data_IF_881666432142
#
_entry.id   IF_881666432142
#
_cell.length_a   1.000
_cell.length_b   1.000
_cell.length_c   1.000
_cell.angle_alpha   90.00
_cell.angle_beta   90.00
_cell.angle_gamma   90.00
#
_symmetry.space_group_name_H-M   'P 1'
#
loop_
_entity.id
_entity.type
_entity.pdbx_description
1 polymer ?
#
# COMPACT_ATOMS: atom_id res chain seq x y z
N UNK A 1 -16.56 -4.67 14.18
CA UNK A 1 -15.63 -4.55 12.73
C UNK A 1 -15.27 -4.95 11.67
N UNK A 2 -16.17 -5.88 10.71
CA UNK A 2 -15.18 -7.19 10.15
C UNK A 2 -14.89 -6.87 8.56
N UNK A 3 -14.02 -7.44 8.19
CA UNK A 3 -13.60 -7.39 6.85
C UNK A 3 -15.03 -7.55 5.96
N UNK A 4 -15.01 -6.66 4.69
CA UNK A 4 -15.92 -7.08 3.79
C UNK A 4 -15.84 -8.21 2.79
N UNK A 5 -16.59 -9.16 2.81
CA UNK A 5 -16.67 -10.45 1.66
C UNK A 5 -15.67 -9.83 0.89
N UNK A 6 -14.53 -11.56 0.95
CA UNK A 6 -13.73 -11.12 -0.27
C UNK A 6 -13.17 -12.98 -0.35
N UNK A 7 -12.46 -12.96 -1.52
CA UNK A 7 -11.89 -14.04 -1.85
C UNK A 7 -10.36 -13.83 -1.32
N UNK A 8 -9.33 -14.50 -0.59
CA UNK A 8 -8.64 -14.71 -0.67
C UNK A 8 -7.82 -15.47 -1.55
N UNK A 9 -6.55 -15.00 -2.30
CA UNK A 9 -5.45 -15.76 -3.12
C UNK A 9 -3.99 -15.68 -2.52
N UNK A 10 -3.69 -16.58 -2.52
CA UNK A 10 -2.21 -17.11 -2.25
C UNK A 10 -1.29 -17.78 -3.07
N UNK A 11 -1.05 -16.97 -4.48
CA UNK A 11 -0.13 -17.40 -5.47
C UNK A 11 1.43 -17.75 -5.30
N UNK A 12 1.90 -18.95 -5.35
CA UNK A 12 3.23 -19.41 -4.88
C UNK A 12 4.34 -19.02 -6.22
N UNK A 13 4.02 -17.94 -7.13
CA UNK A 13 5.28 -17.27 -8.14
C UNK A 13 4.44 -15.93 -8.18
N UNK A 14 5.56 -14.78 -8.78
CA UNK A 14 5.50 -13.78 -9.11
C UNK A 14 4.68 -14.06 -10.67
N UNK A 15 4.96 -14.72 -11.09
CA UNK A 15 3.90 -15.23 -12.58
C UNK A 15 2.63 -15.92 -12.36
N UNK A 16 2.37 -16.39 -11.15
CA UNK A 16 1.15 -16.90 -11.02
C UNK A 16 -0.05 -15.08 -10.54
N UNK A 17 0.98 -14.57 -9.91
CA UNK A 17 0.24 -13.43 -9.03
C UNK A 17 -0.30 -12.78 -10.26
N UNK A 18 0.56 -12.57 -11.40
CA UNK A 18 0.28 -11.43 -12.79
C UNK A 18 -1.02 -11.79 -13.35
N UNK A 19 -0.88 -13.65 -13.57
CA UNK A 19 -2.18 -14.18 -14.31
C UNK A 19 -2.89 -14.13 -13.50
N UNK A 20 -3.19 -13.88 -11.95
CA UNK A 20 -4.28 -14.08 -11.49
C UNK A 20 -5.12 -12.61 -11.29
N UNK A 21 -3.93 -11.35 -11.61
CA UNK A 21 -4.62 -10.02 -11.98
C UNK A 21 -5.12 -9.76 -13.39
N UNK A 22 -4.28 -10.62 -14.31
CA UNK A 22 -4.67 -10.31 -15.91
C UNK A 22 -6.04 -10.85 -15.60
N UNK A 23 -6.70 -12.48 -15.14
CA UNK A 23 -7.63 -12.98 -15.53
C UNK A 23 -8.69 -12.92 -14.43
N UNK A 24 -8.71 -12.01 -14.13
CA UNK A 24 -9.79 -11.70 -12.83
C UNK A 24 -11.04 -10.48 -13.66
N UNK A 25 -12.25 -11.21 -13.15
CA UNK A 25 -13.12 -10.61 -13.73
C UNK A 25 -13.75 -9.29 -12.48
N UNK A 26 -13.07 -9.39 -11.64
CA UNK A 26 -13.21 -8.19 -10.83
C UNK A 26 -12.02 -7.43 -9.60
N UNK A 27 -12.25 -6.57 -8.72
CA UNK A 27 -11.36 -6.38 -8.28
C UNK A 27 -10.52 -6.80 -7.51
N UNK A 28 -9.25 -7.11 -7.95
CA UNK A 28 -8.36 -7.82 -7.21
C UNK A 28 -7.32 -6.66 -6.73
N UNK A 29 -7.11 -6.67 -5.33
CA UNK A 29 -6.29 -5.92 -4.66
C UNK A 29 -4.75 -6.71 -4.18
N UNK A 30 -3.97 -6.27 -4.48
CA UNK A 30 -2.52 -7.04 -4.22
C UNK A 30 -2.34 -6.62 -2.27
N UNK A 31 -2.15 -7.36 -1.51
CA UNK A 31 -1.20 -7.27 -0.05
C UNK A 31 -0.16 -8.11 0.34
N UNK A 32 0.88 -6.71 0.72
CA UNK A 32 1.76 -7.67 1.12
C UNK A 32 1.88 -7.71 2.95
N UNK A 33 2.47 -6.33 3.43
CA UNK A 33 2.08 -6.45 5.19
C UNK A 33 0.43 -6.32 5.35
N UNK A 34 -0.20 -5.36 4.50
CA UNK A 34 -1.27 -5.41 4.97
C UNK A 34 -1.37 -3.96 6.29
N UNK A 35 -0.55 -3.45 6.44
CA UNK A 35 -0.51 -2.63 7.59
C UNK A 35 -1.40 -1.15 6.53
N UNK A 36 -1.54 -0.89 5.27
CA UNK A 36 -2.09 -0.13 4.98
C UNK A 36 -3.45 -0.65 4.39
N UNK A 37 -3.78 -1.19 3.64
CA UNK A 37 -4.47 -2.30 3.02
C UNK A 37 -5.62 -2.69 3.76
N UNK A 38 -5.59 -3.52 5.00
CA UNK A 38 -6.31 -4.16 5.63
C UNK A 38 -6.97 -3.23 6.33
N UNK A 39 -6.49 -2.08 6.97
CA UNK A 39 -7.07 -1.12 7.99
C UNK A 39 -8.15 -0.05 6.58
N UNK A 40 -8.01 0.29 5.62
CA UNK A 40 -8.69 0.79 4.66
C UNK A 40 -9.79 -0.25 4.43
N UNK A 41 -9.80 -1.60 4.24
CA UNK A 41 -11.17 -2.59 4.05
C UNK A 41 -12.02 -2.26 4.98
N UNK A 42 -11.26 -2.15 6.32
CA UNK A 42 -11.91 -2.22 7.82
C UNK A 42 -12.79 -0.89 7.69
N UNK A 43 -12.30 0.02 7.06
CA UNK A 43 -12.94 1.21 7.01
C UNK A 43 -13.71 1.07 5.69
N UNK A 44 -14.36 0.23 5.34
CA UNK A 44 -14.38 0.34 3.67
C UNK A 44 -14.41 1.30 3.20
N UNK A 45 -13.21 1.84 2.69
CA UNK A 45 -12.64 2.69 1.57
C UNK A 45 -12.44 2.05 0.46
N UNK A 46 -12.18 0.32 0.39
CA UNK A 46 -12.71 -0.62 -1.03
C UNK A 46 -12.99 -1.62 -0.34
N UNK A 47 -13.40 -2.21 -1.48
CA UNK A 47 -14.01 -3.46 -0.83
C UNK A 47 -13.63 -4.34 -2.49
N UNK A 48 -12.50 -4.70 -2.63
CA UNK A 48 -12.41 -6.02 -3.58
C UNK A 48 -12.67 -7.19 -3.19
N UNK A 49 -12.83 -7.39 -4.44
CA UNK A 49 -13.76 -8.75 -4.70
C UNK A 49 -12.83 -10.02 -4.09
N UNK A 50 -10.81 -9.80 -4.63
CA UNK A 50 -10.09 -10.48 -4.29
C UNK A 50 -9.13 -9.65 -3.39
N UNK A 51 -8.53 -10.13 -2.14
CA UNK A 51 -7.27 -9.86 -1.58
C UNK A 51 -6.45 -11.14 -2.33
N UNK A 52 -5.47 -10.73 -3.06
CA UNK A 52 -4.44 -11.50 -3.46
C UNK A 52 -2.87 -11.01 -2.46
N UNK A 53 -2.21 -12.13 -2.01
CA UNK A 53 -1.16 -12.44 -1.55
C UNK A 53 -0.08 -12.46 -2.12
N UNK A 54 0.68 -11.15 -2.06
CA UNK A 54 2.16 -10.94 -2.81
C UNK A 54 3.16 -11.21 -0.91
N UNK A 55 2.89 -11.91 0.10
CA UNK A 55 3.72 -12.04 1.18
C UNK A 55 4.29 -13.49 0.76
N UNK A 56 5.74 -13.29 0.64
CA UNK A 56 6.69 -14.19 0.93
C UNK A 56 7.13 -14.96 -0.62
N UNK A 57 6.78 -14.29 -1.52
CA UNK A 57 7.12 -14.61 -2.90
C UNK A 57 8.83 -13.95 -3.11
N UNK A 58 9.38 -15.29 -3.13
CA UNK A 58 11.50 -15.16 -2.75
C UNK A 58 11.66 -13.93 -4.61
N UNK A 59 10.69 -13.82 -5.26
CA UNK A 59 10.84 -12.97 -6.43
C UNK A 59 11.12 -11.10 -6.09
N UNK A 60 10.11 -11.17 -5.04
CA UNK A 60 9.87 -9.97 -4.22
C UNK A 60 11.04 -9.85 -3.17
N UNK A 61 11.50 -10.44 -2.90
CA UNK A 61 12.67 -10.25 -1.60
C UNK A 61 14.25 -10.04 -1.84
N UNK A 62 15.40 -9.42 -1.63
CA UNK A 62 16.28 -9.45 -2.19
C UNK A 62 16.85 -8.29 -1.94
N UNK A 63 18.19 -7.65 -1.88
CA UNK A 63 18.92 -6.21 -1.68
C UNK A 63 20.52 -6.60 -1.81
N UNK A 64 20.64 -6.37 -3.31
CA UNK A 64 21.54 -6.40 -4.04
C UNK A 64 22.22 -5.08 -5.01
N UNK A 65 23.44 -5.16 -4.43
CA UNK A 65 24.49 -4.24 -4.76
C UNK A 65 24.37 -4.43 -6.61
N UNK A 66 24.30 -3.69 -7.30
CA UNK A 66 24.65 -3.41 -9.11
C UNK A 66 25.94 -3.10 -9.82
N UNK A 67 26.33 -3.74 -10.43
CA UNK A 67 27.57 -2.69 -11.47
C UNK A 67 27.30 -1.82 -11.38
N UNK A 68 28.14 -0.44 -11.42
CA UNK A 68 28.14 0.96 -11.59
C UNK A 68 27.51 1.75 -9.86
N UNK A 69 27.53 0.95 -8.66
CA UNK A 69 27.17 1.22 -8.03
C UNK A 69 26.04 1.45 -7.30
N UNK A 70 24.66 1.12 -7.98
CA UNK A 70 23.28 1.02 -8.07
C UNK A 70 23.01 -0.15 -6.48
N UNK A 71 21.98 -0.04 -6.19
CA UNK A 71 21.20 -0.80 -5.81
C UNK A 71 19.75 -1.34 -6.19
N UNK A 72 19.72 -3.55 -6.05
CA UNK A 72 18.42 -3.21 -6.36
C UNK A 72 17.88 -3.84 -5.30
N UNK A 73 16.71 -3.48 -4.73
CA UNK A 73 15.74 -4.03 -3.83
C UNK A 73 14.32 -4.60 -3.88
N UNK A 74 14.07 -5.84 -3.10
CA UNK A 74 12.76 -6.23 -3.69
C UNK A 74 11.68 -5.62 -3.09
N UNK A 75 10.66 -5.43 -3.83
CA UNK A 75 9.42 -4.77 -3.31
C UNK A 75 8.22 -5.42 -2.00
N UNK A 76 9.16 -6.53 -1.81
CA UNK A 76 8.54 -7.57 -0.53
C UNK A 76 9.22 -7.37 0.71
N UNK A 77 10.58 -6.65 0.79
CA UNK A 77 11.48 -6.60 1.75
C UNK A 77 10.70 -4.94 2.69
N UNK A 78 10.95 -6.12 4.13
CA UNK A 78 10.29 -4.50 5.09
C UNK A 78 11.50 -3.55 5.27
N UNK A 79 10.46 -2.85 5.57
CA UNK A 79 10.96 -1.30 5.97
C UNK A 79 12.03 -1.39 7.28
N UNK A 80 11.67 -2.38 7.95
CA UNK A 80 12.08 -2.76 9.58
C UNK A 80 13.66 -3.16 9.18
N UNK A 81 14.15 -3.80 7.75
CA UNK A 81 14.88 -4.57 7.47
C UNK A 81 15.99 -3.98 6.52
N UNK A 82 15.37 -2.95 5.50
CA UNK A 82 15.94 -1.89 5.36
C UNK A 82 16.58 -0.61 5.98
N UNK A 83 15.95 0.03 6.60
CA UNK A 83 16.42 0.38 8.01
C UNK A 83 17.58 0.44 8.54
N UNK A 84 18.10 -0.85 9.11
CA UNK A 84 19.62 -1.19 9.31
C UNK A 84 20.51 -1.92 8.55
N UNK A 85 19.87 -2.45 7.06
CA UNK A 85 20.85 -2.68 6.28
C UNK A 85 22.39 -2.04 5.46
N UNK A 86 23.16 -2.93 5.97
CA UNK A 86 24.66 -2.02 5.50
C UNK A 86 25.05 -1.70 4.10
N UNK A 87 23.79 -1.99 3.39
CA UNK A 87 23.83 -1.56 1.87
C UNK A 87 23.46 -0.34 2.04
N UNK A 88 22.21 -0.07 2.43
CA UNK A 88 22.03 1.34 2.80
C UNK A 88 22.67 2.64 3.31
N UNK A 89 24.25 2.08 3.64
CA UNK A 89 25.08 2.91 3.98
C UNK A 89 25.24 4.35 3.02
N UNK A 90 25.40 3.33 2.00
CA UNK A 90 25.56 4.39 0.39
C UNK A 90 24.44 5.25 0.17
N UNK A 91 23.25 5.21 0.90
CA UNK A 91 21.50 5.38 0.27
C UNK A 91 21.74 6.05 1.61
N UNK A 92 21.95 7.01 3.08
CA UNK A 92 21.57 6.94 4.18
C UNK A 92 20.10 8.20 4.14
N UNK A 93 19.94 8.67 2.58
CA UNK A 93 18.67 9.27 3.15
C UNK A 93 17.60 7.98 2.76
N UNK A 94 17.46 6.96 1.85
CA UNK A 94 16.89 6.13 1.83
C UNK A 94 16.68 4.98 3.17
N UNK A 95 17.70 4.65 4.09
CA UNK A 95 17.47 4.52 5.56
C UNK A 95 16.83 5.20 6.48
N UNK A 96 16.26 6.85 6.46
CA UNK A 96 16.23 7.19 7.03
C UNK A 96 14.46 8.09 7.13
N UNK A 97 14.35 7.64 5.67
CA UNK A 97 13.26 7.65 5.06
C UNK A 97 12.21 6.26 5.62
N UNK A 98 13.26 4.86 5.46
CA UNK A 98 12.36 3.59 6.09
C UNK A 98 12.29 3.95 7.34
N UNK A 99 13.46 4.39 8.38
CA UNK A 99 12.80 4.99 9.98
C UNK A 99 11.94 5.70 9.99
N UNK A 100 11.60 6.55 9.16
CA UNK A 100 10.46 7.91 9.78
C UNK A 100 8.78 7.02 9.05
N UNK A 101 8.60 6.00 8.89
CA UNK A 101 7.93 5.14 8.70
C UNK A 101 7.04 4.84 9.97
N UNK A 102 6.07 5.72 10.24
CA UNK A 102 5.00 4.90 11.26
C UNK A 102 6.04 4.75 12.62
N UNK A 103 5.36 3.72 13.12
CA UNK A 103 5.94 3.02 14.34
C UNK A 103 6.41 1.81 13.87
N UNK A 104 7.54 1.20 14.94
CA UNK A 104 8.39 0.14 14.31
C UNK A 104 7.39 -1.33 14.25
N UNK A 105 6.37 -1.38 15.17
CA UNK A 105 5.30 -2.54 14.76
C UNK A 105 4.73 -2.64 13.42
N UNK A 106 4.42 -1.52 12.81
CA UNK A 106 3.84 -1.28 11.36
C UNK A 106 5.23 -1.52 10.46
N UNK A 107 6.61 -1.13 10.84
CA UNK A 107 7.81 -1.36 9.85
C UNK A 107 8.02 -2.57 9.89
N UNK A 108 8.00 -3.67 11.25
CA UNK A 108 8.62 -5.16 10.71
C UNK A 108 7.33 -5.59 9.95
N UNK A 109 6.14 -5.24 9.60
CA UNK A 109 5.12 -5.78 8.45
C UNK A 109 5.04 -5.02 6.92
N UNK A 110 5.34 -3.76 7.41
CA UNK A 110 5.22 -2.88 5.94
C UNK A 110 6.59 -3.07 5.22
N UNK A 111 6.22 -3.43 3.63
CA UNK A 111 7.26 -3.73 2.61
C UNK A 111 7.59 -2.45 1.73
N UNK A 112 8.38 -2.56 1.24
CA UNK A 112 8.88 -1.21 0.38
C UNK A 112 7.82 -0.58 -0.70
N UNK A 113 7.62 -1.73 -1.60
CA UNK A 113 6.20 -1.95 -2.52
C UNK A 113 5.07 -1.22 -1.84
N UNK A 114 4.54 -1.85 -0.54
CA UNK A 114 3.43 -1.57 0.07
C UNK A 114 3.91 -0.22 0.09
N UNK A 115 4.55 0.64 1.14
CA UNK A 115 4.78 1.78 1.17
C UNK A 115 4.68 2.76 -0.02
N UNK A 116 5.64 2.72 -0.83
CA UNK A 116 5.16 3.31 -2.34
C UNK A 116 3.87 3.20 -3.02
N UNK A 117 3.30 1.94 -2.53
CA UNK A 117 1.97 1.81 -3.56
C UNK A 117 0.61 2.11 -2.23
N UNK A 118 0.98 3.27 -1.34
CA UNK A 118 0.08 3.32 0.15
C UNK A 118 -1.06 3.92 -1.01
N UNK A 119 -2.87 3.71 0.06
CA UNK A 119 -3.47 4.74 -0.48
C UNK A 119 -3.40 6.22 0.01
N UNK A 120 -3.30 7.60 -0.69
CA UNK A 120 -3.55 8.92 -0.42
C UNK A 120 -4.64 8.91 0.79
N UNK A 121 -4.37 9.76 1.73
CA UNK A 121 -5.07 10.68 3.03
C UNK A 121 -5.38 11.66 2.79
N UNK A 122 -6.60 11.74 3.09
CA UNK A 122 -7.44 12.78 3.26
C UNK A 122 -8.65 12.95 4.38
N UNK A 123 -8.13 14.13 5.14
CA UNK A 123 -9.58 13.76 6.43
C UNK A 123 -10.98 13.55 6.21
N UNK A 124 -10.99 13.87 5.01
CA UNK A 124 -12.94 13.85 4.73
C UNK A 124 -12.85 12.01 3.91
N UNK A 125 -11.38 11.61 3.41
CA UNK A 125 -11.74 9.99 3.32
C UNK A 125 -11.52 9.00 4.00
N UNK A 126 -10.72 9.01 5.38
CA UNK A 126 -9.94 8.43 6.27
C UNK A 126 -11.18 8.80 7.65
N UNK A 127 -12.34 8.15 7.16
CA UNK A 127 -13.25 8.15 8.37
C UNK A 127 -14.27 7.12 8.24
N UNK A 128 -15.06 6.86 9.21
CA UNK A 128 -15.70 5.72 9.08
C UNK A 128 -16.55 5.77 7.76
N UNK A 129 -17.36 4.08 7.40
CA UNK A 129 -17.98 4.51 6.14
C UNK A 129 -19.77 5.31 6.79
N UNK A 130 -19.99 4.99 7.94
CA UNK A 130 -20.90 6.09 8.85
C UNK A 130 -20.89 7.53 8.13
N UNK A 131 -19.61 7.89 8.79
CA UNK A 131 -19.47 9.52 9.00
C UNK A 131 -19.34 9.80 7.42
N UNK A 132 -18.77 8.95 6.24
CA UNK A 132 -18.74 9.16 4.69
C UNK A 132 -20.22 9.21 4.25
N UNK A 133 -20.67 8.08 4.55
CA UNK A 133 -22.15 8.28 4.26
C UNK A 133 -23.10 9.29 4.50
N UNK A 134 -22.99 10.08 5.73
CA UNK A 134 -23.45 10.90 6.43
C UNK A 134 -22.98 12.61 5.31
N UNK A 135 -21.64 12.91 5.70
CA UNK A 135 -21.43 13.42 4.59
C UNK A 135 -21.53 13.93 3.16
N UNK A 136 -21.82 12.47 2.68
CA UNK A 136 -21.54 12.45 0.92
C UNK A 136 -20.28 12.28 0.75
N UNK A 137 -20.82 11.14 -1.05
CA UNK A 137 -19.17 11.08 -1.26
C UNK A 137 -17.90 12.39 -2.19
N UNK A 138 -16.93 12.36 -2.69
CA UNK A 138 -16.27 13.33 -2.85
C UNK A 138 -15.57 12.62 -4.21
N UNK A 139 -14.27 13.81 -4.74
CA UNK A 139 -13.89 13.73 -5.93
C UNK A 139 -13.15 12.11 -5.66
N UNK A 140 -13.33 11.55 -4.74
CA UNK A 140 -11.74 10.00 -4.64
C UNK A 140 -12.86 8.84 -4.82
N UNK A 141 -14.24 9.44 -4.59
CA UNK A 141 -15.43 8.16 -4.87
C UNK A 141 -16.38 8.55 -6.06
N UNK A 142 -15.60 9.70 -7.13
CA UNK A 142 -16.43 9.21 -8.27
C UNK A 142 -17.57 10.51 -8.55
N UNK A 143 -17.43 11.09 -7.64
CA UNK A 143 -18.59 12.76 -7.88
C UNK A 143 -17.64 13.83 -7.73
N UNK A 144 -18.17 14.87 -8.39
CA UNK A 144 -17.19 16.37 -8.88
C UNK A 144 -17.57 17.37 -7.51
N UNK A 145 -17.07 16.35 -6.86
CA UNK A 145 -16.58 17.42 -5.31
C UNK A 145 -15.85 17.14 -4.35
N UNK A 146 -14.94 18.06 -4.07
CA UNK A 146 -13.90 17.69 -3.44
C UNK A 146 -14.19 18.97 -2.07
N UNK A 147 -14.09 17.92 -0.86
CA UNK A 147 -14.44 18.59 0.80
C UNK A 147 -13.48 19.44 1.52
N UNK A 148 -12.14 19.33 0.87
CA UNK A 148 -11.03 20.21 1.09
C UNK A 148 -10.78 21.34 0.45
N UNK A 149 -11.25 21.48 -0.74
CA UNK A 149 -10.81 22.76 -1.74
C UNK A 149 -12.00 22.27 -2.51
N UNK A 150 -12.92 23.23 -2.14
CA UNK A 150 -14.14 23.23 -2.95
C UNK A 150 -14.48 23.79 -4.57
N UNK A 151 -13.46 24.10 -5.05
CA UNK A 151 -13.31 24.61 -6.22
C UNK A 151 -11.88 23.46 -7.04
N UNK A 152 -11.56 22.61 -6.40
CA UNK A 152 -10.80 21.69 -7.05
C UNK A 152 -11.51 21.08 -7.82
N UNK A 153 -11.36 20.90 -9.39
CA UNK A 153 -11.60 20.05 -10.50
C UNK A 153 -11.07 18.47 -10.49
N UNK A 154 -10.07 18.50 -9.46
CA UNK A 154 -9.45 16.97 -9.00
C UNK A 154 -9.19 16.48 -7.55
N UNK A 155 -8.81 14.87 -7.42
CA UNK A 155 -8.96 15.31 -5.75
C UNK A 155 -7.50 15.52 -5.36
N UNK A 156 -7.75 16.12 -4.43
CA UNK A 156 -6.28 16.69 -3.43
C UNK A 156 -5.96 16.11 -2.40
N UNK A 157 -6.16 14.73 -1.78
CA UNK A 157 -5.46 13.66 -0.93
C UNK A 157 -4.07 13.59 -1.63
N UNK A 158 -3.55 13.91 -0.14
CA UNK A 158 -2.02 13.66 -0.22
C UNK A 158 -1.16 12.24 -0.36
N UNK A 159 -0.40 11.75 -0.95
CA UNK A 159 0.36 10.57 -0.32
C UNK A 159 1.14 11.03 0.62
N UNK A 160 1.10 10.25 1.74
CA UNK A 160 2.10 10.46 3.10
C UNK A 160 2.87 8.81 3.13
N UNK A 161 3.58 8.90 1.82
CA UNK A 161 4.70 8.45 1.97
C UNK A 161 5.63 8.99 2.44
N UNK A 162 6.74 8.84 3.20
CA UNK A 162 8.10 9.56 3.06
C UNK A 162 8.66 8.96 2.37
#
# INVERSE_FOLDING_TARGET
>A
MHLPAHEFLKPASLADCLAALRDAAGEVKPVAGGTDVVFNMRGQLFQPDVLLSIRGLPELQGLEALPGGGLRIGAGMRLSDLERAPALAAYPALALACRSVASRHIRNMATLGGNLCLDTRCWYTNQTAEWRRARGPCLKNGVNACHAIKSSPVCVALNASD
#
